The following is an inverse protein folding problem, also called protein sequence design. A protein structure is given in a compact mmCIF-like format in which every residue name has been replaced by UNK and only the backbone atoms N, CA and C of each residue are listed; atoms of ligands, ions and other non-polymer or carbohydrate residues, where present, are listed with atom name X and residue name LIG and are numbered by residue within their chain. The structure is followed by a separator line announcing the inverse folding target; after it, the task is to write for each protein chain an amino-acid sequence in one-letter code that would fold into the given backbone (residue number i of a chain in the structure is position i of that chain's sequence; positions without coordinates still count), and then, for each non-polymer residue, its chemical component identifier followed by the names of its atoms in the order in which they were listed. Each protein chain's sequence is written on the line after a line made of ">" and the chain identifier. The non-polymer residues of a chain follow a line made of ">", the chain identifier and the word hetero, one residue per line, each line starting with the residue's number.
data_IF_600483037620
#
_entry.id   IF_600483037620
#
_cell.length_a   1.000
_cell.length_b   1.000
_cell.length_c   1.000
_cell.angle_alpha   90.00
_cell.angle_beta   90.00
_cell.angle_gamma   90.00
#
_symmetry.space_group_name_H-M   'P 1'
#
loop_
_entity.id
_entity.type
_entity.pdbx_description
1 polymer ?
#
# COMPACT_ATOMS: atom_id res chain seq x y z
N UNK A 1 -31.84 13.75 28.64
CA UNK A 1 -32.12 14.69 30.11
C UNK A 1 -32.41 15.79 29.34
N UNK A 2 -34.17 16.82 29.46
CA UNK A 2 -34.53 17.89 29.48
C UNK A 2 -34.22 18.73 30.62
N UNK A 3 -33.86 20.13 30.66
CA UNK A 3 -33.35 20.69 31.59
C UNK A 3 -34.83 21.26 32.09
N UNK A 4 -35.02 21.18 33.29
CA UNK A 4 -36.31 21.35 34.22
C UNK A 4 -36.71 23.06 34.31
N UNK A 5 -37.50 23.45 34.82
CA UNK A 5 -38.33 24.75 35.52
C UNK A 5 -37.05 25.83 36.13
N UNK A 6 -36.34 25.43 36.97
CA UNK A 6 -35.75 26.05 37.48
C UNK A 6 -33.68 25.87 37.44
N UNK A 7 -33.19 26.86 37.22
CA UNK A 7 -31.52 26.77 36.79
C UNK A 7 -31.11 26.53 38.29
N UNK A 8 -29.83 25.64 38.51
CA UNK A 8 -29.49 25.00 39.35
C UNK A 8 -28.26 25.46 39.72
N UNK A 9 -28.10 26.17 40.64
CA UNK A 9 -26.57 27.02 40.76
C UNK A 9 -25.45 26.21 40.79
N UNK A 10 -24.36 26.42 40.03
CA UNK A 10 -22.77 25.99 39.72
C UNK A 10 -23.04 24.71 38.68
N UNK A 11 -24.37 24.03 38.44
CA UNK A 11 -24.35 23.31 37.59
C UNK A 11 -24.87 24.11 35.87
N UNK A 12 -25.93 24.67 35.73
CA UNK A 12 -26.13 25.38 34.75
C UNK A 12 -25.37 26.74 34.68
N UNK A 13 -25.27 27.78 35.79
CA UNK A 13 -24.36 28.55 35.18
C UNK A 13 -23.14 28.26 34.85
N UNK A 14 -22.59 27.58 34.61
CA UNK A 14 -20.94 27.33 34.14
C UNK A 14 -21.05 26.26 33.08
N UNK A 15 -20.64 27.21 31.35
CA UNK A 15 -20.27 26.31 30.51
C UNK A 15 -18.78 26.31 30.35
N UNK A 16 -18.45 25.07 30.75
CA UNK A 16 -16.88 24.74 30.70
C UNK A 16 -16.60 24.02 29.15
N UNK A 17 -15.73 24.94 28.28
CA UNK A 17 -14.92 24.64 26.98
C UNK A 17 -14.10 23.62 27.28
N UNK A 18 -14.22 22.73 25.86
CA UNK A 18 -13.39 21.41 25.67
C UNK A 18 -11.63 21.89 25.41
N UNK A 19 -11.17 21.48 26.49
CA UNK A 19 -9.70 22.06 27.01
C UNK A 19 -8.97 21.29 25.17
N UNK A 20 -9.31 20.22 24.28
CA UNK A 20 -8.85 19.74 23.09
C UNK A 20 -9.93 19.65 21.95
N UNK A 21 -9.19 20.36 20.67
CA UNK A 21 -9.59 20.02 19.42
C UNK A 21 -9.56 18.81 19.03
N UNK A 22 -10.04 18.14 17.90
CA UNK A 22 -10.21 17.63 17.16
C UNK A 22 -8.60 17.11 16.34
N UNK A 23 -7.96 16.24 16.42
CA UNK A 23 -6.40 16.07 15.97
C UNK A 23 -6.68 15.28 14.34
N UNK A 24 -7.77 14.64 14.00
CA UNK A 24 -7.96 13.81 12.88
C UNK A 24 -8.61 14.38 11.69
N UNK A 25 -8.06 14.28 10.22
CA UNK A 25 -8.40 15.47 9.52
C UNK A 25 -10.08 15.08 9.27
N UNK A 26 -10.79 13.97 8.86
CA UNK A 26 -12.03 13.32 9.36
C UNK A 26 -12.51 14.09 10.36
N UNK A 27 -12.35 14.29 11.76
CA UNK A 27 -13.43 14.37 12.27
C UNK A 27 -13.16 15.98 12.42
N UNK A 28 -12.17 17.09 11.73
CA UNK A 28 -11.93 18.33 12.02
C UNK A 28 -12.98 18.55 10.75
N UNK A 29 -13.31 17.80 9.43
CA UNK A 29 -13.98 18.32 8.48
C UNK A 29 -15.47 17.99 9.08
N UNK A 30 -15.73 17.04 9.98
CA UNK A 30 -16.76 17.08 10.65
C UNK A 30 -17.18 17.76 11.35
N UNK A 31 -16.54 18.43 11.88
CA UNK A 31 -16.74 19.54 13.04
C UNK A 31 -17.35 20.79 12.26
N UNK A 32 -16.19 21.33 11.36
CA UNK A 32 -16.47 22.27 10.30
C UNK A 32 -17.37 22.27 9.61
N UNK A 33 -18.38 21.30 9.19
CA UNK A 33 -18.91 20.47 8.01
C UNK A 33 -18.61 20.96 6.95
N UNK A 34 -16.93 20.75 7.13
CA UNK A 34 -16.34 20.65 5.38
C UNK A 34 -16.22 19.45 4.82
N UNK A 35 -15.88 19.92 3.25
CA UNK A 35 -15.69 19.21 2.51
C UNK A 35 -14.58 18.62 2.20
N UNK A 36 -14.74 17.64 1.45
CA UNK A 36 -13.43 16.54 1.53
C UNK A 36 -12.69 17.55 0.45
N UNK A 37 -12.66 18.00 -0.66
CA UNK A 37 -11.69 19.03 -1.03
C UNK A 37 -11.20 20.02 -0.40
N UNK A 38 -11.42 20.57 0.93
CA UNK A 38 -11.07 21.83 1.60
C UNK A 38 -9.79 21.45 2.19
N UNK A 39 -8.84 21.93 2.15
CA UNK A 39 -7.58 21.91 3.22
C UNK A 39 -7.77 22.23 4.48
N UNK A 40 -7.08 21.21 5.91
CA UNK A 40 -7.34 21.03 6.88
C UNK A 40 -6.66 21.89 7.60
N UNK A 41 -5.56 22.28 7.22
CA UNK A 41 -4.32 22.79 7.96
C UNK A 41 -4.57 24.53 8.06
N UNK A 42 -4.95 25.19 7.69
CA UNK A 42 -5.47 26.14 7.99
C UNK A 42 -6.43 27.17 8.97
N UNK A 43 -7.38 25.93 9.72
CA UNK A 43 -8.09 26.26 10.92
C UNK A 43 -7.09 26.61 12.27
N UNK A 44 -7.67 27.97 12.69
CA UNK A 44 -7.12 28.35 13.85
C UNK A 44 -7.55 27.88 15.51
N UNK A 45 -8.83 26.91 15.07
CA UNK A 45 -9.79 26.36 16.37
C UNK A 45 -8.75 25.10 16.52
N UNK A 46 -7.67 24.91 16.33
CA UNK A 46 -6.73 24.07 16.97
C UNK A 46 -5.85 24.56 18.07
N UNK A 47 -5.69 25.47 17.64
CA UNK A 47 -4.74 26.43 18.50
C UNK A 47 -4.75 26.46 20.12
N UNK A 48 -3.79 26.14 20.66
CA UNK A 48 -3.69 26.00 22.14
C UNK A 48 -3.10 27.33 22.88
N UNK A 49 -3.29 27.90 23.55
CA UNK A 49 -2.57 29.14 24.38
C UNK A 49 -2.32 28.77 25.64
N UNK A 50 -0.69 28.52 25.46
CA UNK A 50 0.08 27.86 26.24
C UNK A 50 0.74 28.85 27.17
N UNK A 51 0.27 29.39 28.61
CA UNK A 51 0.81 30.07 29.22
C UNK A 51 1.46 31.52 29.23
N UNK A 52 1.99 32.01 27.98
CA UNK A 52 2.68 33.36 27.49
C UNK A 52 1.41 33.53 25.71
N UNK A 53 1.39 34.71 25.94
CA UNK A 53 0.06 34.88 24.96
C UNK A 53 0.53 35.01 23.20
N UNK A 54 2.34 34.59 23.12
CA UNK A 54 2.85 34.98 22.06
C UNK A 54 3.42 33.49 21.07
N UNK A 55 3.11 32.29 22.00
CA UNK A 55 3.33 31.29 20.71
C UNK A 55 1.82 30.56 20.99
N UNK A 56 1.35 30.00 19.39
CA UNK A 56 0.02 29.51 19.04
C UNK A 56 0.91 27.83 18.96
N UNK A 57 0.56 27.08 19.45
CA UNK A 57 0.78 25.91 19.19
C UNK A 57 -0.34 25.00 18.68
N UNK A 58 -0.39 24.38 17.67
CA UNK A 58 -1.39 23.68 16.95
C UNK A 58 -1.06 22.00 17.05
N UNK A 59 -2.25 21.05 17.14
CA UNK A 59 -1.73 19.54 17.44
C UNK A 59 -1.35 19.02 15.52
N UNK A 60 -0.32 18.25 15.56
CA UNK A 60 0.06 17.88 14.44
C UNK A 60 -1.35 16.93 13.89
N UNK A 61 -1.83 17.63 12.51
CA UNK A 61 -3.59 16.55 11.95
C UNK A 61 -2.54 15.61 11.36
N UNK A 62 -3.23 14.25 11.90
CA UNK A 62 -3.15 12.94 11.74
C UNK A 62 -3.96 12.40 10.73
N UNK A 63 -3.51 11.67 10.24
CA UNK A 63 -4.17 11.05 8.69
C UNK A 63 -4.66 11.99 7.37
N UNK A 64 -4.14 12.99 7.59
CA UNK A 64 -4.00 14.28 6.06
C UNK A 64 -3.04 13.41 4.71
N UNK A 65 -3.67 13.59 3.91
CA UNK A 65 -3.19 12.97 2.50
C UNK A 65 -1.85 13.66 2.16
N UNK A 66 -0.81 13.33 2.35
CA UNK A 66 0.29 14.10 1.86
C UNK A 66 0.98 13.81 0.97
N UNK A 67 2.27 14.68 -0.13
CA UNK A 67 2.69 14.02 -0.63
C UNK A 67 3.65 12.63 -0.39
N UNK A 68 3.88 12.75 0.90
CA UNK A 68 4.76 11.64 1.17
C UNK A 68 4.07 10.25 1.17
N UNK A 69 2.62 10.52 1.66
CA UNK A 69 1.81 9.44 1.90
C UNK A 69 1.64 8.66 0.11
N UNK A 70 1.34 9.71 -0.56
CA UNK A 70 1.08 9.61 -1.86
C UNK A 70 2.27 8.52 -2.98
N UNK A 71 3.56 9.00 -2.53
CA UNK A 71 4.88 8.57 -2.83
C UNK A 71 5.24 6.76 -2.41
N UNK A 72 4.74 6.91 -0.64
CA UNK A 72 5.16 5.36 -0.20
C UNK A 72 4.11 4.89 -0.95
N UNK A 73 2.81 5.17 -1.30
CA UNK A 73 1.99 4.22 -1.79
C UNK A 73 2.32 3.70 -3.15
N UNK A 74 2.74 4.76 -4.47
CA UNK A 74 3.71 4.44 -5.54
C UNK A 74 4.24 3.87 -5.71
N UNK A 75 5.47 3.96 -4.92
CA UNK A 75 6.18 3.26 -4.40
C UNK A 75 6.21 1.68 -4.25
N UNK A 76 5.60 1.42 -3.42
CA UNK A 76 4.37 -0.28 -2.87
C UNK A 76 4.09 -0.41 -4.18
N UNK A 77 3.71 0.12 -4.91
CA UNK A 77 2.98 -0.50 -5.98
C UNK A 77 3.95 -0.65 -7.15
N UNK A 78 4.94 0.27 -7.37
CA UNK A 78 6.38 0.01 -8.44
C UNK A 78 7.06 -1.41 -7.78
N UNK A 79 6.76 -1.47 -6.72
CA UNK A 79 8.00 -3.10 -6.16
C UNK A 79 7.30 -3.95 -6.94
N UNK A 80 6.14 -3.64 -5.94
CA UNK A 80 5.35 -5.34 -6.84
C UNK A 80 4.66 -5.39 -8.05
N UNK A 81 4.81 -4.29 -8.53
CA UNK A 81 5.10 -4.97 -10.80
C UNK A 81 6.27 -5.34 -10.57
N UNK A 82 7.56 -4.42 -10.36
CA UNK A 82 8.56 -4.64 -10.62
C UNK A 82 8.88 -6.34 -10.16
N UNK A 83 8.28 -6.86 -9.04
CA UNK A 83 8.48 -8.03 -8.71
C UNK A 83 7.76 -9.06 -9.39
N UNK A 84 6.82 -8.72 -9.52
CA UNK A 84 5.55 -9.78 -10.66
C UNK A 84 6.68 -9.68 -12.09
N UNK A 85 7.29 -8.74 -12.75
CA UNK A 85 7.98 -8.86 -14.34
C UNK A 85 9.00 -9.60 -13.90
N UNK A 86 10.28 -9.58 -13.28
CA UNK A 86 11.07 -10.52 -13.19
C UNK A 86 11.14 -11.65 -12.44
N UNK A 87 9.96 -12.41 -11.51
CA UNK A 87 9.91 -13.34 -11.90
C UNK A 87 9.23 -14.35 -13.04
N UNK A 88 8.35 -13.27 -13.84
CA UNK A 88 8.00 -13.62 -15.16
C UNK A 88 8.95 -13.89 -16.30
N UNK A 89 10.05 -12.91 -16.08
CA UNK A 89 11.21 -13.25 -16.92
C UNK A 89 11.85 -14.52 -16.60
N UNK A 90 12.19 -14.53 -15.30
CA UNK A 90 12.98 -15.81 -14.68
C UNK A 90 12.78 -17.01 -14.67
N UNK A 91 10.60 -16.96 -15.07
CA UNK A 91 10.37 -18.33 -15.18
C UNK A 91 10.69 -18.62 -16.87
N UNK A 92 10.40 -17.20 -17.90
CA UNK A 92 10.54 -17.49 -19.22
C UNK A 92 12.22 -18.01 -19.56
N UNK A 93 12.83 -17.56 -18.80
CA UNK A 93 13.86 -18.18 -18.85
C UNK A 93 14.98 -19.53 -18.75
N UNK A 94 14.50 -19.54 -17.61
CA UNK A 94 14.35 -20.94 -17.35
C UNK A 94 13.54 -22.35 -17.97
N UNK A 95 12.29 -21.63 -18.53
CA UNK A 95 11.80 -22.20 -19.98
C UNK A 95 12.91 -22.51 -20.94
N UNK A 96 12.95 -21.84 -21.36
CA UNK A 96 13.94 -21.82 -22.71
C UNK A 96 15.43 -22.68 -22.29
N UNK A 97 15.88 -22.12 -20.90
CA UNK A 97 17.69 -23.27 -20.83
C UNK A 97 16.76 -24.71 -20.58
N UNK A 98 15.57 -25.26 -20.31
CA UNK A 98 14.86 -26.64 -19.74
C UNK A 98 14.71 -27.25 -21.77
N UNK A 99 13.77 -26.22 -22.44
CA UNK A 99 14.14 -26.10 -23.90
C UNK A 99 15.38 -27.09 -24.30
N UNK A 100 16.25 -26.26 -24.14
CA UNK A 100 17.65 -26.14 -25.29
C UNK A 100 17.90 -27.82 -24.40
N UNK A 101 18.16 -27.90 -22.55
CA UNK A 101 18.26 -29.10 -22.32
C UNK A 101 17.83 -30.58 -22.75
N UNK A 102 16.48 -30.36 -23.24
CA UNK A 102 15.62 -31.33 -23.79
C UNK A 102 16.23 -31.75 -25.15
N UNK A 103 16.79 -30.45 -25.74
CA UNK A 103 16.75 -30.81 -26.91
C UNK A 103 17.81 -31.73 -27.26
N UNK A 104 19.35 -31.28 -26.17
CA UNK A 104 20.59 -31.99 -26.13
C UNK A 104 20.35 -33.33 -25.77
N UNK A 105 19.50 -33.76 -24.48
CA UNK A 105 19.13 -35.14 -24.09
C UNK A 105 18.58 -36.18 -25.26
N UNK A 106 17.78 -35.10 -26.27
CA UNK A 106 16.90 -36.34 -26.70
C UNK A 106 18.35 -36.98 -27.58
N UNK A 107 18.95 -38.57 -27.52
CA UNK A 107 19.39 -39.98 -27.79
C UNK A 107 19.39 -39.47 -29.12
N UNK A 108 20.50 -38.66 -30.04
CA UNK A 108 21.27 -38.89 -31.42
C UNK A 108 21.30 -40.33 -31.92
N UNK A 109 20.29 -41.29 -31.79
CA UNK A 109 20.05 -42.66 -32.06
C UNK A 109 18.82 -43.21 -32.83
N UNK A 110 18.41 -42.31 -33.94
CA UNK A 110 18.09 -43.54 -34.23
C UNK A 110 18.23 -42.66 -36.03
N UNK A 111 18.51 -43.65 -37.47
CA UNK A 111 19.16 -43.27 -38.78
C UNK A 111 19.99 -43.29 -38.93
N UNK A 112 21.07 -44.87 -38.69
CA UNK A 112 21.87 -45.24 -39.80
C UNK A 112 23.16 -46.19 -39.00
N UNK A 113 22.28 -47.51 -39.53
CA UNK A 113 23.31 -48.75 -39.73
C UNK A 113 22.54 -49.56 -40.11
N UNK A 114 23.32 -50.07 -41.21
CA UNK A 114 22.59 -50.66 -42.42
C UNK A 114 21.67 -52.31 -42.54
N UNK A 115 20.43 -52.35 -42.99
CA UNK A 115 20.15 -53.59 -43.21
C UNK A 115 20.76 -54.38 -44.25
N UNK A 116 21.76 -55.31 -44.39
CA UNK A 116 22.32 -56.08 -45.01
C UNK A 116 23.36 -57.05 -44.03
N UNK A 117 22.72 -58.43 -43.69
CA UNK A 117 23.09 -59.35 -43.62
C UNK A 117 22.31 -60.18 -43.37
N UNK A 118 22.12 -61.05 -44.91
CA UNK A 118 21.30 -61.74 -45.26
C UNK A 118 22.13 -63.12 -46.05
N UNK A 119 22.58 -63.98 -45.44
CA UNK A 119 22.98 -65.09 -46.00
C UNK A 119 24.78 -65.47 -46.30
N UNK A 120 25.24 -65.57 -45.48
CA UNK A 120 26.45 -67.27 -45.77
C UNK A 120 26.80 -67.51 -43.73
N UNK A 121 26.29 -68.48 -43.64
CA UNK A 121 26.38 -69.62 -42.86
C UNK A 121 25.80 -70.67 -42.86
N UNK A 122 26.06 -71.41 -43.69
CA UNK A 122 25.76 -72.69 -44.01
C UNK A 122 26.62 -73.54 -44.55
N UNK A 123 27.59 -74.00 -44.04
CA UNK A 123 28.60 -75.43 -44.56
C UNK A 123 28.89 -75.85 -45.63
N UNK A 124 29.83 -75.25 -46.94
CA UNK A 124 30.85 -76.90 -47.02
C UNK A 124 31.67 -76.22 -47.68
#
# INVERSE_FOLDING_TARGET
>A
MALGDQDIEGLTDKVLPRRLGPKRATKIRKLFNLTKEDDVRNLECLQIFLGKPTRIIAPKIQRLITPTVIGRRKRLLRKKIQQRQKSREEAAAYHKLMTKFAKVRRPTTLLFVPFVNLYYFVNF
#
